data_IF_824287152279
#
_entry.id   IF_824287152279
#
_cell.length_a   1.000
_cell.length_b   1.000
_cell.length_c   1.000
_cell.angle_alpha   90.00
_cell.angle_beta   90.00
_cell.angle_gamma   90.00
#
_symmetry.space_group_name_H-M   'P 1'
#
loop_
_entity.id
_entity.type
_entity.pdbx_description
1 polymer ?
#
# COMPACT_ATOMS: atom_id res chain seq x y z
N UNK A 1 44.67 14.53 3.81
CA UNK A 1 44.41 13.30 4.61
C UNK A 1 43.52 12.61 4.28
N UNK A 2 44.54 11.52 3.46
CA UNK A 2 43.62 10.42 2.78
C UNK A 2 43.94 8.87 2.88
N UNK A 3 42.21 8.23 3.27
CA UNK A 3 43.63 6.74 3.58
C UNK A 3 42.55 5.67 3.17
N UNK A 4 43.42 5.30 2.37
CA UNK A 4 42.80 4.27 1.21
C UNK A 4 43.26 3.10 2.12
N UNK A 5 41.77 2.42 1.92
CA UNK A 5 41.49 0.61 2.92
C UNK A 5 42.16 -0.57 1.77
N UNK A 6 43.01 -0.99 1.95
CA UNK A 6 43.64 -2.43 1.36
C UNK A 6 43.11 -3.22 1.23
N UNK A 7 43.01 -3.86 0.25
CA UNK A 7 42.53 -5.06 -0.22
C UNK A 7 43.45 -6.12 0.34
N UNK A 8 42.35 -7.22 0.75
CA UNK A 8 42.75 -8.79 1.54
C UNK A 8 42.27 -9.51 0.33
N UNK A 9 43.15 -9.99 -0.53
CA UNK A 9 43.16 -10.83 -1.13
C UNK A 9 43.43 -12.59 -0.36
N UNK A 10 42.97 -13.28 -0.07
CA UNK A 10 43.66 -14.62 0.83
C UNK A 10 43.71 -15.46 -0.77
N UNK A 11 45.38 -15.83 -1.18
CA UNK A 11 45.85 -16.43 -1.78
C UNK A 11 46.06 -18.05 -1.10
N UNK A 12 45.64 -18.88 -1.13
CA UNK A 12 46.00 -20.20 -0.93
C UNK A 12 46.26 -21.34 -2.31
N UNK A 13 47.48 -21.65 -1.40
CA UNK A 13 48.47 -22.74 -2.63
C UNK A 13 47.95 -23.80 -3.27
N UNK A 14 47.96 -23.35 -4.94
CA UNK A 14 47.84 -24.75 -5.84
C UNK A 14 49.09 -25.51 -5.16
N UNK A 15 49.35 -27.09 -4.33
CA UNK A 15 50.05 -28.52 -4.75
C UNK A 15 49.33 -29.02 -4.61
N UNK A 16 48.69 -30.34 -5.08
CA UNK A 16 48.00 -31.48 -5.05
C UNK A 16 47.81 -31.80 -6.51
N UNK A 17 48.61 -32.47 -7.11
CA UNK A 17 48.62 -33.01 -8.36
C UNK A 17 48.87 -34.10 -8.43
N UNK A 18 48.06 -34.98 -9.27
CA UNK A 18 48.33 -36.95 -9.87
C UNK A 18 47.04 -37.61 -8.94
N UNK A 19 46.23 -37.78 -8.84
CA UNK A 19 45.41 -38.79 -9.19
C UNK A 19 44.62 -38.53 -9.32
N UNK A 20 43.44 -39.19 -10.57
CA UNK A 20 42.13 -39.08 -10.87
C UNK A 20 42.00 -38.45 -12.41
N UNK A 21 43.01 -38.95 -13.08
CA UNK A 21 43.24 -38.99 -14.89
C UNK A 21 42.43 -40.47 -15.06
N UNK A 22 41.20 -40.30 -15.11
CA UNK A 22 40.30 -41.21 -16.04
C UNK A 22 39.06 -41.28 -15.27
N UNK A 23 38.20 -41.11 -16.25
CA UNK A 23 36.83 -41.44 -16.39
C UNK A 23 35.75 -40.43 -16.63
N UNK A 24 35.34 -40.28 -17.55
CA UNK A 24 33.62 -39.53 -18.11
C UNK A 24 33.65 -37.87 -18.02
N UNK A 25 34.42 -37.12 -19.34
CA UNK A 25 33.27 -37.01 -19.98
C UNK A 25 31.94 -37.00 -20.04
N UNK A 26 31.21 -35.60 -19.63
CA UNK A 26 29.86 -35.11 -19.58
C UNK A 26 29.35 -34.66 -18.55
N UNK A 27 29.54 -33.51 -17.65
CA UNK A 27 28.52 -33.06 -16.61
C UNK A 27 28.68 -31.27 -17.31
N UNK A 28 28.87 -31.27 -18.27
CA UNK A 28 28.25 -29.73 -19.08
C UNK A 28 26.36 -29.54 -19.07
N UNK A 29 26.10 -29.37 -17.44
CA UNK A 29 24.40 -29.37 -17.41
C UNK A 29 24.14 -29.57 -16.12
N UNK A 30 24.26 -28.87 -15.19
CA UNK A 30 23.29 -28.60 -14.02
C UNK A 30 23.87 -26.72 -13.37
N UNK A 31 23.92 -25.91 -13.84
CA UNK A 31 23.89 -24.88 -13.23
C UNK A 31 22.35 -23.85 -14.26
N UNK A 32 21.52 -24.58 -13.73
CA UNK A 32 20.22 -23.87 -13.80
C UNK A 32 19.91 -23.60 -12.57
N UNK A 33 20.17 -22.07 -12.64
CA UNK A 33 19.85 -21.73 -11.33
C UNK A 33 18.17 -21.84 -11.52
N UNK A 34 17.62 -21.99 -10.61
CA UNK A 34 15.93 -22.32 -10.20
C UNK A 34 15.94 -20.74 -10.61
N UNK A 35 14.89 -20.15 -11.70
CA UNK A 35 14.56 -18.91 -12.17
C UNK A 35 13.12 -19.37 -11.54
N UNK A 36 12.66 -18.44 -10.42
CA UNK A 36 11.27 -18.66 -9.23
C UNK A 36 10.57 -19.07 -10.54
N UNK A 37 9.12 -19.58 -9.92
CA UNK A 37 8.29 -20.42 -10.65
C UNK A 37 7.18 -19.13 -10.67
N UNK A 38 7.37 -18.63 -11.66
CA UNK A 38 6.10 -17.63 -12.18
C UNK A 38 5.49 -16.87 -10.76
N UNK A 39 5.00 -16.40 -10.69
CA UNK A 39 3.88 -15.67 -9.95
C UNK A 39 2.49 -15.65 -10.61
N UNK A 40 1.55 -16.77 -10.65
CA UNK A 40 0.56 -16.85 -11.22
C UNK A 40 -0.45 -15.83 -11.50
N UNK A 41 0.03 -14.72 -11.04
CA UNK A 41 -1.06 -13.91 -10.97
C UNK A 41 -0.13 -12.26 -10.01
N UNK A 42 -0.67 -11.20 -9.94
CA UNK A 42 -0.33 -9.63 -8.83
C UNK A 42 -1.41 -9.58 -8.27
N UNK A 43 -1.31 -8.97 -7.01
CA UNK A 43 -2.93 -8.73 -6.30
C UNK A 43 -2.84 -7.41 -6.42
N UNK A 44 -3.52 -6.79 -6.98
CA UNK A 44 -4.11 -4.91 -7.51
C UNK A 44 -4.82 -5.25 -5.99
N UNK A 45 -4.73 -4.53 -5.07
CA UNK A 45 -5.20 -4.22 -3.59
C UNK A 45 -6.09 -2.79 -3.60
N UNK A 46 -7.16 -2.87 -3.79
CA UNK A 46 -8.04 -1.36 -3.57
C UNK A 46 -8.58 -1.08 -2.39
N UNK A 47 -8.70 0.07 -2.14
CA UNK A 47 -8.96 0.83 -0.88
C UNK A 47 -10.70 0.75 -0.77
N UNK A 48 -11.33 -0.19 0.52
CA UNK A 48 -12.82 -0.52 0.25
C UNK A 48 -13.87 0.74 0.40
N UNK A 49 -13.72 1.17 -0.62
CA UNK A 49 -14.14 2.87 -0.68
C UNK A 49 -15.70 2.63 -1.03
N UNK A 50 -16.42 1.57 -1.80
CA UNK A 50 -17.31 1.06 -2.63
C UNK A 50 -17.50 -0.55 -2.41
N UNK A 51 -18.57 -1.01 -2.83
CA UNK A 51 -19.06 -1.94 -2.60
C UNK A 51 -17.93 -2.65 -4.05
N UNK A 52 -17.30 -3.98 -3.47
CA UNK A 52 -16.66 -4.97 -4.15
C UNK A 52 -16.79 -5.35 -5.30
N UNK A 53 -18.25 -5.35 -6.17
CA UNK A 53 -18.90 -5.47 -7.55
C UNK A 53 -18.29 -4.49 -8.06
N UNK A 54 -18.72 -3.01 -7.51
CA UNK A 54 -18.56 -1.83 -7.73
C UNK A 54 -16.89 -1.20 -7.94
N UNK A 55 -16.03 -2.10 -7.14
CA UNK A 55 -14.34 -1.51 -7.59
C UNK A 55 -14.40 -2.74 -8.82
N UNK A 56 -14.81 -3.98 -8.80
CA UNK A 56 -14.43 -4.71 -10.10
C UNK A 56 -14.99 -3.99 -11.14
N UNK A 57 -16.31 -3.16 -11.30
CA UNK A 57 -16.62 -2.45 -12.57
C UNK A 57 -15.88 -1.62 -12.71
N UNK A 58 -15.47 -0.87 -11.57
CA UNK A 58 -14.69 0.18 -12.07
C UNK A 58 -13.37 0.49 -12.52
N UNK A 59 -12.35 -0.82 -11.88
CA UNK A 59 -10.82 -1.02 -11.96
C UNK A 59 -10.48 -2.34 -12.84
N UNK A 60 -11.50 -3.06 -13.17
CA UNK A 60 -11.52 -4.50 -13.88
C UNK A 60 -10.70 -3.97 -15.46
N UNK A 61 -11.16 -3.28 -15.95
CA UNK A 61 -10.56 -2.77 -17.12
C UNK A 61 -8.70 -2.24 -16.93
N UNK A 62 -8.60 -1.59 -16.17
CA UNK A 62 -7.42 -1.06 -15.44
C UNK A 62 -6.63 -2.14 -15.62
N UNK A 63 -7.03 -3.32 -14.39
CA UNK A 63 -6.50 -4.75 -14.02
C UNK A 63 -6.46 -5.73 -15.59
N UNK A 64 -7.28 -5.97 -16.26
CA UNK A 64 -7.03 -6.33 -17.85
C UNK A 64 -5.87 -5.52 -18.66
N UNK A 65 -5.81 -4.26 -18.77
CA UNK A 65 -4.63 -3.44 -19.18
C UNK A 65 -3.76 -3.71 -18.56
N UNK A 66 -3.42 -3.85 -17.58
CA UNK A 66 -2.29 -4.15 -16.51
C UNK A 66 -1.76 -5.31 -17.16
N UNK A 67 -2.72 -6.54 -17.10
CA UNK A 67 -2.34 -7.62 -17.07
C UNK A 67 -2.05 -7.82 -18.33
N UNK A 68 -2.27 -7.45 -19.75
CA UNK A 68 -2.17 -7.71 -20.80
C UNK A 68 -0.75 -6.59 -21.17
N UNK A 69 -0.23 -5.80 -20.73
CA UNK A 69 0.89 -4.89 -20.67
C UNK A 69 2.06 -6.02 -19.97
N UNK A 70 2.02 -6.34 -18.76
CA UNK A 70 3.01 -7.47 -17.89
C UNK A 70 2.80 -8.89 -18.45
N UNK A 71 2.29 -9.20 -18.77
CA UNK A 71 2.22 -10.99 -19.57
C UNK A 71 1.56 -11.61 -18.22
N UNK A 72 1.21 -10.81 -16.96
CA UNK A 72 0.54 -11.46 -15.75
C UNK A 72 -0.83 -11.45 -15.64
N UNK A 73 -1.26 -12.40 -14.83
CA UNK A 73 -3.21 -12.01 -14.61
C UNK A 73 -2.89 -10.83 -13.58
N UNK A 74 -3.75 -10.15 -13.44
CA UNK A 74 -4.27 -9.15 -12.01
C UNK A 74 -5.69 -9.61 -11.72
N UNK A 75 -5.15 -9.80 -10.37
CA UNK A 75 -6.41 -10.08 -9.52
C UNK A 75 -6.81 -9.09 -8.61
N UNK A 76 -8.13 -8.25 -8.53
CA UNK A 76 -8.45 -6.82 -7.86
C UNK A 76 -8.93 -7.53 -6.46
N UNK A 77 -8.40 -7.15 -5.09
CA UNK A 77 -8.63 -7.68 -3.98
C UNK A 77 -9.03 -6.23 -3.22
N UNK A 78 -9.74 -6.55 -2.51
CA UNK A 78 -10.18 -5.88 -1.25
C UNK A 78 -10.18 -6.23 -0.12
N UNK A 79 -11.11 -5.60 1.05
CA UNK A 79 -10.68 -5.57 2.30
C UNK A 79 -12.18 -5.40 3.00
N UNK A 80 -12.60 -6.22 3.99
CA UNK A 80 -14.47 -5.64 4.52
C UNK A 80 -13.87 -4.61 4.96
N UNK A 81 -13.26 -3.71 5.36
CA UNK A 81 -13.13 -2.46 5.84
C UNK A 81 -11.48 -1.77 6.01
N UNK A 82 -11.74 -0.45 6.31
CA UNK A 82 -10.21 0.04 6.70
C UNK A 82 -8.78 -0.71 7.15
N UNK A 83 -9.85 -1.12 8.53
CA UNK A 83 -8.99 -1.98 9.34
C UNK A 83 -7.83 -2.66 8.71
N UNK A 84 -8.54 -3.70 8.68
CA UNK A 84 -8.22 -4.98 7.63
C UNK A 84 -7.43 -4.43 6.43
N UNK A 85 -8.04 -3.46 5.54
CA UNK A 85 -6.78 -3.42 4.45
C UNK A 85 -5.68 -2.93 5.02
N UNK A 86 -5.71 -1.66 6.07
CA UNK A 86 -4.06 -1.13 6.50
C UNK A 86 -3.30 -2.61 7.58
N UNK A 87 -3.82 -3.36 7.76
CA UNK A 87 -3.79 -4.91 8.20
C UNK A 87 -2.99 -5.40 7.65
N UNK A 88 -3.24 -6.04 6.28
CA UNK A 88 -3.33 -6.73 5.13
C UNK A 88 -2.03 -5.79 3.98
N UNK A 89 -2.26 -4.84 4.33
CA UNK A 89 -1.01 -3.60 3.34
C UNK A 89 0.40 -3.91 4.72
N UNK A 90 0.41 -3.63 5.71
CA UNK A 90 0.99 -2.83 6.35
C UNK A 90 1.59 -4.32 6.96
N UNK A 91 1.37 -5.34 7.63
CA UNK A 91 1.84 -6.18 8.41
C UNK A 91 1.90 -7.68 7.48
N UNK A 92 1.10 -7.67 6.78
CA UNK A 92 1.03 -9.04 5.47
C UNK A 92 1.50 -8.74 3.86
N UNK A 93 1.58 -7.65 3.75
CA UNK A 93 2.16 -7.28 2.31
C UNK A 93 1.22 -7.80 1.25
N UNK A 94 -0.07 -8.09 1.38
CA UNK A 94 -0.35 -9.01 0.67
C UNK A 94 -0.66 -8.15 -0.54
N UNK A 95 -0.50 -7.01 -1.24
CA UNK A 95 -1.04 -6.55 -2.13
C UNK A 95 0.29 -6.17 -3.17
N UNK A 96 0.61 -6.56 -3.96
CA UNK A 96 1.61 -6.58 -5.52
C UNK A 96 1.78 -5.17 -5.78
N UNK A 97 0.43 -4.45 -5.71
CA UNK A 97 -0.41 -3.09 -6.74
C UNK A 97 -1.22 -2.46 -5.86
N UNK A 98 -1.29 -1.41 -5.15
CA UNK A 98 -1.77 -0.77 -4.10
C UNK A 98 -2.17 0.70 -4.49
N UNK A 99 -3.65 0.48 -4.51
CA UNK A 99 -4.69 1.90 -4.51
C UNK A 99 -5.18 2.37 -3.66
N UNK A 100 -4.30 3.29 -2.71
CA UNK A 100 -4.64 3.58 -1.15
C UNK A 100 -5.27 5.08 -1.11
N UNK A 101 -5.46 5.64 0.22
CA UNK A 101 -5.76 6.82 0.65
C UNK A 101 -4.22 7.53 0.99
N UNK A 102 -4.22 8.92 0.69
CA UNK A 102 -2.41 9.23 1.20
C UNK A 102 -1.57 9.40 1.85
N UNK A 103 -2.70 9.00 3.57
CA UNK A 103 -1.79 9.00 4.87
C UNK A 103 -2.17 6.98 5.19
N UNK A 104 -2.64 6.73 4.38
CA UNK A 104 -2.83 4.90 3.93
C UNK A 104 -1.07 4.80 3.01
N UNK A 105 -1.09 5.85 2.42
CA UNK A 105 0.42 5.19 1.61
C UNK A 105 1.38 5.61 2.40
N UNK A 106 1.31 6.57 3.24
CA UNK A 106 2.53 6.90 4.56
C UNK A 106 2.85 5.93 5.17
N UNK A 107 2.06 5.16 5.76
CA UNK A 107 1.80 4.30 6.40
C UNK A 107 2.52 3.22 5.70
N UNK A 108 2.04 2.08 4.72
CA UNK A 108 2.55 1.36 3.68
C UNK A 108 4.02 1.75 3.26
N UNK A 109 4.07 3.08 2.87
CA UNK A 109 5.85 3.09 2.43
C UNK A 109 6.69 3.12 3.53
N UNK A 110 6.36 3.22 5.14
CA UNK A 110 7.34 3.14 6.17
C UNK A 110 7.38 1.45 6.73
N UNK A 111 6.61 1.03 6.58
CA UNK A 111 6.01 -0.32 6.99
C UNK A 111 6.21 -0.98 6.49
N UNK A 112 6.00 -1.18 5.20
CA UNK A 112 5.75 -2.31 3.84
C UNK A 112 6.66 -2.28 2.88
N UNK A 113 7.03 -0.92 2.81
CA UNK A 113 8.42 -0.25 1.80
C UNK A 113 7.64 0.04 0.06
N UNK A 114 6.81 0.35 0.30
CA UNK A 114 5.65 0.87 -0.95
C UNK A 114 6.27 1.95 -1.18
N UNK A 115 6.15 2.25 -2.69
CA UNK A 115 6.34 3.35 -3.13
C UNK A 115 5.72 3.62 -4.30
N UNK A 116 5.30 5.43 -4.67
CA UNK A 116 4.19 5.79 -5.18
C UNK A 116 4.43 5.33 -6.50
N UNK A 117 3.88 5.05 -7.37
CA UNK A 117 4.01 5.26 -8.75
C UNK A 117 3.26 6.40 -9.57
N UNK A 118 2.38 6.57 -9.31
CA UNK A 118 1.43 7.34 -9.54
C UNK A 118 0.82 8.35 -8.48
N UNK A 119 0.17 9.61 -8.51
CA UNK A 119 -0.91 10.00 -7.78
C UNK A 119 -1.80 10.77 -8.68
N UNK A 120 -3.20 11.14 -7.94
CA UNK A 120 -4.09 11.58 -8.65
C UNK A 120 -3.58 13.39 -8.50
N UNK A 121 -3.88 13.79 -10.02
CA UNK A 121 -3.11 14.98 -10.00
C UNK A 121 -4.61 16.56 -9.77
N UNK A 122 -4.49 16.31 -8.66
CA UNK A 122 -5.04 17.46 -7.90
C UNK A 122 -5.12 17.80 -6.86
N UNK A 123 -4.46 18.73 -7.05
CA UNK A 123 -3.59 20.22 -6.01
C UNK A 123 -4.36 20.20 -4.85
N UNK A 124 -5.79 20.54 -4.68
CA UNK A 124 -6.26 20.42 -3.50
C UNK A 124 -7.43 19.30 -3.23
N UNK A 125 -7.59 18.52 -1.78
CA UNK A 125 -9.16 18.09 -1.79
C UNK A 125 -9.29 18.84 -0.21
N UNK A 126 -11.00 19.13 -0.15
CA UNK A 126 -11.47 19.87 1.02
C UNK A 126 -12.53 18.78 1.47
N UNK A 127 -12.56 19.20 2.83
CA UNK A 127 -13.27 18.19 3.22
C UNK A 127 -14.99 19.39 3.90
N UNK A 128 -15.94 19.34 3.91
CA UNK A 128 -17.07 20.01 3.79
C UNK A 128 -17.84 19.17 4.97
N UNK A 129 -18.44 20.07 6.19
CA UNK A 129 -19.27 19.67 6.89
C UNK A 129 -21.30 20.14 6.09
N UNK A 130 -21.67 19.36 5.99
CA UNK A 130 -22.96 19.69 5.23
C UNK A 130 -24.20 19.80 6.13
N UNK A 131 -25.21 20.42 6.22
CA UNK A 131 -26.23 20.57 7.42
C UNK A 131 -27.06 20.99 6.56
N UNK A 132 -28.58 20.62 7.32
CA UNK A 132 -30.11 21.00 6.18
C UNK A 132 -30.14 22.35 5.82
N UNK A 133 -30.44 23.08 4.99
CA UNK A 133 -30.77 24.45 4.43
C UNK A 133 -31.09 24.98 5.35
N UNK A 134 -31.89 24.41 6.24
CA UNK A 134 -32.88 25.24 7.19
C UNK A 134 -33.04 25.04 8.53
N UNK A 135 -31.89 24.25 8.67
CA UNK A 135 -31.05 24.07 10.16
C UNK A 135 -30.41 25.19 11.03
N UNK A 136 -30.35 25.58 11.73
CA UNK A 136 -30.02 26.48 12.74
C UNK A 136 -28.42 27.15 13.16
N UNK A 137 -27.43 25.29 12.20
CA UNK A 137 -25.98 25.65 12.26
C UNK A 137 -25.49 26.12 11.34
N UNK A 138 -24.84 27.60 12.23
CA UNK A 138 -23.80 28.41 11.26
C UNK A 138 -22.50 28.33 11.55
N UNK A 139 -22.13 27.57 12.41
CA UNK A 139 -20.62 27.32 12.78
C UNK A 139 -20.45 26.12 13.45
N UNK A 140 -19.34 25.66 13.33
CA UNK A 140 -18.93 24.39 14.28
C UNK A 140 -19.09 24.18 15.71
N UNK A 141 -19.05 25.23 16.09
CA UNK A 141 -19.96 25.22 17.62
C UNK A 141 -21.07 24.75 17.71
N UNK A 142 -22.66 25.08 17.01
CA UNK A 142 -23.42 24.64 17.16
C UNK A 142 -23.57 22.94 16.99
N UNK A 143 -22.73 22.41 16.72
CA UNK A 143 -22.84 21.32 16.71
C UNK A 143 -22.72 20.15 18.19
N UNK A 144 -22.33 21.19 18.53
CA UNK A 144 -22.29 20.47 20.34
C UNK A 144 -23.92 19.98 20.66
N UNK A 145 -23.22 18.59 21.71
CA UNK A 145 -24.77 17.72 21.61
C UNK A 145 -25.43 17.42 20.30
N UNK A 146 -24.70 17.66 19.14
CA UNK A 146 -25.54 16.66 17.85
C UNK A 146 -25.47 15.64 17.70
N UNK A 147 -25.85 15.07 16.30
CA UNK A 147 -25.17 13.70 15.93
C UNK A 147 -24.76 13.97 14.60
N UNK A 148 -23.89 13.49 14.17
CA UNK A 148 -23.06 13.49 12.81
C UNK A 148 -23.23 12.08 12.40
N UNK A 149 -23.82 12.17 11.10
CA UNK A 149 -23.09 10.96 10.49
C UNK A 149 -21.77 11.16 9.70
N UNK A 150 -20.88 10.05 9.54
CA UNK A 150 -19.53 10.37 8.97
C UNK A 150 -19.31 9.07 8.61
N UNK A 151 -18.16 9.22 7.44
CA UNK A 151 -17.94 7.76 7.57
C UNK A 151 -17.03 6.96 8.15
N UNK A 152 -16.34 6.01 7.21
CA UNK A 152 -15.20 5.36 8.13
C UNK A 152 -14.14 6.33 8.95
N UNK A 153 -14.58 6.29 10.64
CA UNK A 153 -13.29 6.72 11.56
C UNK A 153 -12.27 6.98 10.87
N UNK A 154 -11.53 6.06 10.52
CA UNK A 154 -10.09 5.75 9.75
C UNK A 154 -10.01 6.40 8.42
N UNK A 155 -11.21 6.66 7.70
CA UNK A 155 -11.47 8.06 6.56
C UNK A 155 -10.56 9.30 6.98
N UNK A 156 -9.65 9.54 5.91
CA UNK A 156 -8.84 11.25 6.17
C UNK A 156 -9.73 12.03 6.11
N UNK A 157 -11.32 11.88 5.58
CA UNK A 157 -11.81 12.46 5.59
C UNK A 157 -12.78 13.21 6.95
N UNK A 158 -12.88 11.98 7.88
CA UNK A 158 -13.42 12.28 9.21
C UNK A 158 -12.34 12.59 10.08
N UNK A 159 -10.75 12.54 10.03
CA UNK A 159 -9.55 13.01 10.22
C UNK A 159 -9.49 14.51 10.83
N UNK A 160 -9.58 14.78 9.20
CA UNK A 160 -9.78 16.36 9.66
C UNK A 160 -11.27 16.97 9.46
N UNK A 161 -11.84 16.15 9.89
CA UNK A 161 -13.69 17.23 10.51
C UNK A 161 -13.43 17.12 12.22
N UNK A 162 -12.72 15.93 12.04
CA UNK A 162 -11.75 15.85 14.13
C UNK A 162 -11.22 17.04 14.39
N UNK A 163 -10.01 16.94 13.49
CA UNK A 163 -8.92 18.09 14.12
C UNK A 163 -9.79 19.81 13.60
N UNK A 164 -10.39 19.81 12.63
CA UNK A 164 -11.46 20.86 12.81
C UNK A 164 -12.31 20.93 13.66
N UNK A 165 -12.45 20.31 14.51
CA UNK A 165 -13.58 20.40 15.59
C UNK A 165 -12.85 20.79 17.31
N UNK A 166 -11.50 20.08 17.17
CA UNK A 166 -10.49 20.57 18.00
C UNK A 166 -10.18 21.79 18.00
N UNK A 167 -9.66 22.33 16.83
CA UNK A 167 -8.84 23.91 16.50
C UNK A 167 -10.14 24.60 16.64
N UNK A 168 -11.46 24.69 16.29
CA UNK A 168 -12.81 25.36 16.81
C UNK A 168 -13.23 25.34 18.47
N UNK A 169 -12.45 24.22 19.15
CA UNK A 169 -13.03 24.35 20.46
C UNK A 169 -13.79 23.53 20.78
N UNK A 170 -14.18 22.59 20.06
CA UNK A 170 -15.23 21.58 20.36
C UNK A 170 -14.04 20.01 20.45
N UNK A 171 -14.46 19.34 21.59
CA UNK A 171 -14.22 18.15 21.80
C UNK A 171 -14.92 16.70 20.73
N UNK A 172 -14.62 16.10 19.81
CA UNK A 172 -15.12 15.48 19.30
C UNK A 172 -15.58 14.13 19.78
N UNK A 173 -14.56 13.75 20.99
CA UNK A 173 -15.19 12.57 21.71
C UNK A 173 -15.85 12.71 22.86
N UNK A 174 -16.43 14.05 23.31
CA UNK A 174 -17.36 14.35 24.51
C UNK A 174 -18.47 15.15 23.73
N UNK A 175 -17.93 16.17 22.72
CA UNK A 175 -19.28 17.38 22.51
C UNK A 175 -20.10 17.09 21.48
N UNK A 176 -19.99 16.19 20.65
CA UNK A 176 -20.35 15.28 19.48
C UNK A 176 -20.82 13.91 19.77
N UNK A 177 -21.59 13.32 18.61
CA UNK A 177 -21.95 11.80 18.71
C UNK A 177 -21.35 11.85 17.27
N UNK A 178 -20.41 10.99 16.85
CA UNK A 178 -19.87 10.55 15.82
C UNK A 178 -20.53 9.09 14.95
#
# INVERSE_FOLDING_TARGET
MNVQWIVVLKVFVVVFWLFCASINTSLAAATQQETDKHTSFLVFGILPIVSPEQLVRRFGPLADYLGKKLGVEIRIETAPNYKEFVKRTNQQQRYDILLTAPHFYYLARHKAGYRSLVRVDRPVMQMLIVVPVHSDIRKVRDLAGRRLAIVDPLALGTMLVREHFLRSGLDPDRDVTL
#
